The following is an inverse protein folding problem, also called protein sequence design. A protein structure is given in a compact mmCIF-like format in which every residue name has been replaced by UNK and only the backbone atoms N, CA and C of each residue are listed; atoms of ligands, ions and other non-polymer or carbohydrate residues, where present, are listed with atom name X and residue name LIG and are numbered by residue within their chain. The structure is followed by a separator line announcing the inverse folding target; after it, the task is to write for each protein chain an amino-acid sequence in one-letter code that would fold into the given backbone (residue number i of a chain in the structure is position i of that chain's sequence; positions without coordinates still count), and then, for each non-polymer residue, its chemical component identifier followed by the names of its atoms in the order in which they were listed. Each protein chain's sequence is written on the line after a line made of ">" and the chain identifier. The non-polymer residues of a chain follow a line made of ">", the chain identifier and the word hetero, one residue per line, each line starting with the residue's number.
data_IF_570786183150
#
_entry.id   IF_570786183150
#
_cell.length_a   1.000
_cell.length_b   1.000
_cell.length_c   1.000
_cell.angle_alpha   90.00
_cell.angle_beta   90.00
_cell.angle_gamma   90.00
#
_symmetry.space_group_name_H-M   'P 1'
#
loop_
_entity.id
_entity.type
_entity.pdbx_description
1 polymer ?
#
# COMPACT_ATOMS: atom_id res chain seq x y z
N UNK A 1 17.09 9.48 84.61
CA UNK A 1 18.12 10.17 84.77
C UNK A 1 18.59 10.14 83.15
N UNK A 2 20.25 10.89 82.56
CA UNK A 2 19.89 12.32 82.63
C UNK A 2 20.77 12.86 81.48
N UNK A 3 20.91 14.23 81.28
CA UNK A 3 21.71 15.50 80.41
C UNK A 3 21.61 15.76 78.90
N UNK A 4 21.26 16.74 78.43
CA UNK A 4 21.72 17.21 77.14
C UNK A 4 22.93 17.39 76.85
N UNK A 5 23.71 17.25 75.46
CA UNK A 5 23.51 18.16 74.65
C UNK A 5 23.66 18.72 73.57
N UNK A 6 23.84 19.80 72.36
CA UNK A 6 24.42 19.97 71.22
C UNK A 6 25.41 20.49 71.18
N UNK A 7 26.08 19.71 70.04
CA UNK A 7 26.30 21.00 69.08
C UNK A 7 26.08 20.31 67.77
N UNK A 8 25.87 21.09 66.34
CA UNK A 8 26.81 21.91 65.50
C UNK A 8 26.82 22.01 64.66
N UNK A 9 27.13 23.04 64.10
CA UNK A 9 27.16 23.68 62.58
C UNK A 9 27.93 22.85 61.44
N UNK A 10 27.21 23.19 60.01
CA UNK A 10 28.64 22.81 59.41
C UNK A 10 27.36 22.34 57.84
N UNK A 11 27.14 23.01 56.97
CA UNK A 11 28.25 23.53 56.06
C UNK A 11 28.35 22.60 54.85
N UNK A 12 28.05 22.35 54.18
CA UNK A 12 28.61 21.55 52.93
C UNK A 12 27.62 20.90 51.98
N UNK A 13 27.70 21.93 50.85
CA UNK A 13 26.96 21.92 49.31
C UNK A 13 27.21 20.38 49.25
N UNK A 14 25.97 19.87 48.64
CA UNK A 14 25.31 18.50 47.43
C UNK A 14 25.12 19.18 46.28
N UNK A 15 26.36 19.51 45.50
CA UNK A 15 26.55 19.93 44.04
C UNK A 15 26.14 18.59 43.57
N UNK A 16 25.10 18.81 43.13
CA UNK A 16 24.13 17.75 42.32
C UNK A 16 24.75 17.71 41.06
N UNK A 17 25.03 16.23 40.30
CA UNK A 17 25.48 15.55 39.18
C UNK A 17 25.22 16.49 37.87
N UNK A 18 26.32 17.12 37.11
CA UNK A 18 26.55 17.61 36.26
C UNK A 18 25.69 16.35 34.91
N UNK A 19 24.40 16.56 34.31
CA UNK A 19 24.42 14.86 33.20
C UNK A 19 25.48 14.99 32.46
N UNK A 20 26.34 14.11 32.19
CA UNK A 20 27.04 13.40 31.56
C UNK A 20 26.57 13.34 29.98
N UNK A 21 26.37 14.57 28.88
CA UNK A 21 26.23 14.33 27.87
C UNK A 21 27.06 13.20 27.21
N UNK A 22 26.17 12.08 26.79
CA UNK A 22 26.86 10.88 26.11
C UNK A 22 26.26 11.62 24.39
N UNK A 23 27.69 12.02 23.91
CA UNK A 23 27.63 11.74 22.45
C UNK A 23 27.16 10.87 21.50
N UNK A 24 26.16 11.56 21.24
CA UNK A 24 25.36 10.59 19.73
C UNK A 24 26.44 10.52 18.49
N UNK A 25 26.98 9.89 18.67
CA UNK A 25 27.86 9.91 17.12
C UNK A 25 26.97 9.24 16.35
N UNK A 26 26.40 10.29 15.17
CA UNK A 26 25.56 9.99 14.60
C UNK A 26 26.32 9.62 13.04
N UNK A 27 25.90 7.97 13.46
CA UNK A 27 26.00 6.97 11.86
C UNK A 27 25.47 7.24 10.71
N UNK A 28 26.08 7.84 9.70
CA UNK A 28 25.67 7.98 8.50
C UNK A 28 25.14 6.77 7.89
N UNK A 29 23.34 7.07 8.23
CA UNK A 29 22.73 6.42 7.01
C UNK A 29 22.67 6.26 5.64
N UNK A 30 22.88 5.16 5.43
CA UNK A 30 23.19 4.60 3.78
C UNK A 30 22.01 5.40 2.88
N UNK A 31 22.31 5.86 1.99
CA UNK A 31 21.43 6.58 0.98
C UNK A 31 20.58 5.47 -0.04
N UNK A 32 19.56 5.34 0.55
CA UNK A 32 18.67 4.26 -0.70
C UNK A 32 18.85 5.02 -1.82
N UNK A 33 19.63 3.83 -2.79
CA UNK A 33 19.21 4.30 -4.28
C UNK A 33 17.87 4.56 -4.61
N UNK A 34 17.66 6.00 -5.61
CA UNK A 34 16.59 6.40 -6.34
C UNK A 34 15.88 5.56 -6.90
N UNK A 35 14.88 5.26 -6.74
CA UNK A 35 13.66 4.37 -7.68
C UNK A 35 13.66 4.85 -8.85
N UNK A 36 13.93 3.79 -10.02
CA UNK A 36 14.08 4.28 -11.59
C UNK A 36 12.14 4.21 -11.35
N UNK A 37 12.01 5.21 -12.83
CA UNK A 37 10.66 5.47 -13.26
C UNK A 37 10.18 4.68 -13.53
N UNK A 38 8.85 4.82 -13.09
CA UNK A 38 7.86 3.94 -13.03
C UNK A 38 7.67 3.67 -14.84
N UNK A 39 7.63 2.46 -15.66
CA UNK A 39 7.31 2.35 -16.91
C UNK A 39 5.66 2.26 -16.87
N UNK A 40 5.57 3.47 -18.26
CA UNK A 40 4.02 4.06 -18.61
C UNK A 40 3.44 2.75 -19.25
N UNK A 41 2.09 2.38 -18.48
CA UNK A 41 1.37 1.68 -18.92
C UNK A 41 0.89 1.37 -20.79
N UNK A 42 1.10 0.10 -21.27
CA UNK A 42 0.74 -0.13 -22.46
C UNK A 42 -0.44 0.14 -23.20
N UNK A 43 -1.39 0.35 -24.28
CA UNK A 43 -2.64 0.36 -24.17
C UNK A 43 -3.23 -1.14 -23.77
N UNK A 44 -2.63 -2.08 -24.17
CA UNK A 44 -3.34 -3.44 -24.11
C UNK A 44 -3.10 -3.72 -22.14
N UNK A 45 -2.33 -2.70 -21.61
CA UNK A 45 -2.32 -2.87 -19.83
C UNK A 45 -3.58 -2.32 -19.58
N UNK A 46 -3.63 -1.22 -20.02
CA UNK A 46 -4.96 -0.01 -19.77
C UNK A 46 -6.34 -0.59 -19.75
N UNK A 47 -5.95 -1.67 -21.15
CA UNK A 47 -7.44 -2.60 -21.53
C UNK A 47 -7.34 -3.94 -20.70
N UNK A 48 -6.78 -3.81 -19.62
CA UNK A 48 -6.33 -5.75 -18.79
C UNK A 48 -7.87 -5.72 -18.03
N UNK A 49 -8.52 -4.78 -17.71
CA UNK A 49 -9.92 -4.81 -16.87
C UNK A 49 -10.87 -5.60 -17.52
N UNK A 50 -10.97 -4.26 -18.37
CA UNK A 50 -12.17 -4.64 -19.42
C UNK A 50 -11.83 -5.94 -20.13
N UNK A 51 -10.86 -6.52 -20.66
CA UNK A 51 -10.54 -7.80 -21.44
C UNK A 51 -10.92 -9.36 -20.32
N UNK A 52 -10.57 -8.78 -18.97
CA UNK A 52 -10.79 -10.09 -17.98
C UNK A 52 -11.86 -10.46 -17.97
N UNK A 53 -12.93 -9.75 -18.51
CA UNK A 53 -14.36 -9.59 -18.40
C UNK A 53 -14.60 -10.61 -18.96
N UNK A 54 -13.81 -10.80 -20.19
CA UNK A 54 -14.23 -11.79 -21.68
C UNK A 54 -13.43 -13.25 -21.63
N UNK A 55 -12.67 -13.24 -20.25
CA UNK A 55 -11.65 -14.14 -20.25
C UNK A 55 -12.26 -15.71 -20.55
N UNK A 56 -13.16 -15.68 -19.90
CA UNK A 56 -14.03 -16.74 -19.42
C UNK A 56 -14.72 -17.81 -20.44
N UNK A 57 -14.89 -16.83 -21.69
CA UNK A 57 -14.96 -17.15 -23.04
C UNK A 57 -14.07 -18.21 -23.74
N UNK A 58 -12.92 -17.41 -23.65
CA UNK A 58 -11.58 -17.71 -24.66
C UNK A 58 -11.64 -19.23 -24.45
N UNK A 59 -11.06 -20.17 -25.54
CA UNK A 59 -10.75 -21.83 -25.44
C UNK A 59 -12.12 -22.56 -24.61
N UNK A 60 -13.65 -22.21 -25.04
CA UNK A 60 -14.34 -23.07 -24.73
C UNK A 60 -14.56 -24.14 -25.70
N UNK A 61 -14.78 -25.42 -25.73
CA UNK A 61 -14.86 -26.33 -26.46
C UNK A 61 -16.42 -26.82 -27.26
N UNK A 62 -17.08 -26.03 -26.39
CA UNK A 62 -18.56 -26.05 -27.02
C UNK A 62 -19.23 -24.22 -26.73
N UNK A 63 -19.93 -23.94 -27.49
CA UNK A 63 -20.39 -22.44 -27.21
C UNK A 63 -21.86 -23.01 -27.68
N UNK A 64 -22.59 -22.59 -26.86
CA UNK A 64 -24.33 -22.60 -27.34
C UNK A 64 -24.87 -21.18 -26.77
N UNK A 65 -26.27 -21.33 -27.33
CA UNK A 65 -26.91 -20.29 -26.61
C UNK A 65 -26.89 -19.60 -25.16
N UNK A 66 -26.75 -20.12 -24.32
CA UNK A 66 -26.48 -19.73 -22.99
C UNK A 66 -25.54 -19.23 -22.93
N UNK A 67 -23.89 -19.51 -23.48
CA UNK A 67 -22.45 -18.58 -23.93
C UNK A 67 -22.92 -17.55 -24.40
N UNK A 68 -23.69 -17.43 -25.40
CA UNK A 68 -24.24 -16.19 -26.33
C UNK A 68 -24.61 -15.06 -25.29
N UNK A 69 -25.65 -15.52 -24.67
CA UNK A 69 -26.32 -14.52 -23.96
C UNK A 69 -25.68 -14.05 -22.83
N UNK A 70 -24.31 -15.07 -22.34
CA UNK A 70 -23.30 -14.71 -21.00
C UNK A 70 -22.60 -13.87 -21.63
N UNK A 71 -22.06 -14.13 -22.55
CA UNK A 71 -21.36 -12.82 -23.12
C UNK A 71 -21.92 -11.52 -23.78
N UNK A 72 -23.14 -11.08 -24.28
CA UNK A 72 -23.79 -10.04 -24.18
C UNK A 72 -24.27 -9.13 -22.96
N UNK A 73 -24.13 -10.14 -21.79
CA UNK A 73 -24.56 -9.47 -20.86
C UNK A 73 -23.04 -8.57 -20.58
N UNK A 74 -21.86 -9.64 -20.78
CA UNK A 74 -20.49 -9.06 -20.18
C UNK A 74 -19.80 -7.69 -21.44
N UNK A 75 -20.36 -7.90 -22.73
CA UNK A 75 -20.06 -7.02 -23.64
C UNK A 75 -21.05 -5.30 -22.93
N UNK A 76 -22.25 -6.03 -22.50
CA UNK A 76 -23.19 -4.26 -21.86
C UNK A 76 -22.03 -4.06 -19.94
N UNK A 77 -21.73 -4.67 -19.44
CA UNK A 77 -20.98 -4.47 -18.52
C UNK A 77 -19.95 -3.94 -18.69
N UNK A 78 -19.19 -3.99 -19.92
CA UNK A 78 -17.98 -3.64 -20.17
C UNK A 78 -17.97 -2.28 -20.84
N UNK A 79 -19.47 -1.68 -20.55
CA UNK A 79 -19.92 -0.47 -21.14
C UNK A 79 -19.74 -0.23 -22.86
N UNK A 80 -20.09 -1.08 -23.28
CA UNK A 80 -20.53 -1.36 -24.87
C UNK A 80 -21.93 -1.04 -24.96
N UNK A 81 -22.78 -1.21 -24.26
CA UNK A 81 -24.09 -0.96 -24.31
C UNK A 81 -25.13 -1.62 -25.05
N UNK A 82 -26.74 -1.53 -25.09
CA UNK A 82 -27.05 -3.14 -25.20
C UNK A 82 -27.11 -3.34 -26.28
N UNK A 83 -27.75 -1.98 -27.54
CA UNK A 83 -27.66 -2.35 -28.70
C UNK A 83 -27.09 -2.72 -29.56
N UNK A 84 -25.50 -1.57 -29.02
CA UNK A 84 -24.14 -2.65 -30.05
C UNK A 84 -23.73 -3.91 -29.89
N UNK A 85 -24.00 -4.25 -28.62
CA UNK A 85 -23.98 -6.06 -27.84
C UNK A 85 -24.97 -6.50 -28.80
N UNK A 86 -25.99 -6.14 -28.72
CA UNK A 86 -26.79 -6.79 -29.57
C UNK A 86 -26.65 -7.65 -31.28
N UNK A 87 -26.55 -6.26 -31.40
CA UNK A 87 -25.96 -6.24 -33.06
C UNK A 87 -24.83 -7.34 -33.10
N UNK A 88 -23.53 -7.18 -32.44
CA UNK A 88 -22.53 -8.08 -32.64
C UNK A 88 -22.87 -9.19 -32.30
N UNK A 89 -23.91 -10.08 -31.56
CA UNK A 89 -24.55 -10.97 -31.07
C UNK A 89 -25.06 -12.06 -32.15
N UNK A 90 -25.97 -11.46 -32.77
CA UNK A 90 -26.68 -11.61 -33.86
C UNK A 90 -26.08 -11.84 -35.54
N UNK A 91 -24.78 -11.42 -35.62
CA UNK A 91 -24.18 -11.09 -36.90
C UNK A 91 -23.69 -12.40 -36.83
#
# INVERSE_FOLDING_TARGET
>A
PPAVPAPGSGAGVDLAEAPTEVGTDEVPTPEAPEAAPARRPTFRERLGRARATFAGFLGRSKIDAETWDELEEALIRADVGIGPSTELIEH
#
